data_IF_944736797627
#
_entry.id   IF_944736797627
#
_cell.length_a   1.000
_cell.length_b   1.000
_cell.length_c   1.000
_cell.angle_alpha   90.00
_cell.angle_beta   90.00
_cell.angle_gamma   90.00
#
_symmetry.space_group_name_H-M   'P 1'
#
loop_
_entity.id
_entity.type
_entity.pdbx_description
1 polymer ?
#
# COMPACT_ATOMS: atom_id res chain seq x y z
N UNK A 1 11.18 -38.41 -16.67
CA UNK A 1 11.02 -39.44 -18.16
C UNK A 1 10.82 -40.45 -18.19
N UNK A 2 9.75 -41.51 -18.82
CA UNK A 2 9.98 -42.55 -18.61
C UNK A 2 10.33 -43.24 -20.36
N UNK A 3 11.39 -43.77 -20.33
CA UNK A 3 12.10 -44.53 -21.56
C UNK A 3 11.61 -46.08 -21.46
N UNK A 4 11.09 -46.58 -22.67
CA UNK A 4 11.14 -47.85 -22.53
C UNK A 4 12.08 -48.76 -24.00
N UNK A 5 13.03 -49.17 -23.87
CA UNK A 5 13.96 -49.92 -25.26
C UNK A 5 13.15 -51.24 -25.56
N UNK A 6 12.98 -51.66 -26.34
CA UNK A 6 12.59 -53.11 -26.87
C UNK A 6 14.23 -53.74 -27.77
N UNK A 7 14.45 -54.77 -27.42
CA UNK A 7 15.40 -55.27 -28.56
C UNK A 7 14.60 -56.42 -29.47
N UNK A 8 13.75 -56.20 -30.72
CA UNK A 8 13.09 -57.74 -31.25
C UNK A 8 13.83 -58.52 -32.05
N UNK A 9 14.57 -58.18 -32.31
CA UNK A 9 15.71 -59.24 -33.46
C UNK A 9 17.01 -59.68 -32.76
N UNK A 10 17.84 -59.62 -33.23
CA UNK A 10 19.01 -60.15 -33.45
C UNK A 10 19.86 -59.72 -31.69
N UNK A 11 20.32 -60.87 -30.76
CA UNK A 11 21.10 -59.79 -29.55
C UNK A 11 22.05 -58.70 -29.66
N UNK A 12 21.81 -57.76 -29.25
CA UNK A 12 22.82 -56.16 -29.60
C UNK A 12 23.75 -56.05 -28.19
N UNK A 13 25.39 -56.45 -28.41
CA UNK A 13 26.18 -56.39 -27.68
C UNK A 13 26.53 -54.53 -27.34
N UNK A 14 27.18 -54.72 -26.37
CA UNK A 14 27.07 -53.30 -25.61
C UNK A 14 25.86 -52.25 -25.68
N UNK A 15 24.67 -52.62 -25.55
CA UNK A 15 23.71 -51.76 -25.96
C UNK A 15 23.58 -50.32 -24.81
N UNK A 16 23.65 -49.59 -25.61
CA UNK A 16 23.32 -48.24 -24.87
C UNK A 16 22.34 -47.34 -25.40
N UNK A 17 21.73 -46.55 -24.43
CA UNK A 17 20.59 -45.65 -24.80
C UNK A 17 20.89 -44.23 -24.26
N UNK A 18 21.41 -43.45 -25.42
CA UNK A 18 21.34 -41.73 -24.82
C UNK A 18 20.21 -41.12 -24.77
N UNK A 19 20.39 -40.42 -24.43
CA UNK A 19 19.18 -38.99 -24.16
C UNK A 19 19.96 -37.82 -24.26
N UNK A 20 19.74 -36.78 -24.80
CA UNK A 20 20.10 -35.44 -25.15
C UNK A 20 19.00 -34.54 -24.43
N UNK A 21 19.07 -33.85 -23.47
CA UNK A 21 18.49 -32.78 -22.82
C UNK A 21 18.76 -31.53 -22.82
N UNK A 22 18.32 -30.44 -22.71
CA UNK A 22 18.00 -29.01 -22.84
C UNK A 22 19.44 -28.78 -22.04
N UNK A 23 20.08 -27.74 -21.52
CA UNK A 23 20.87 -27.31 -21.08
C UNK A 23 20.83 -26.75 -19.80
N UNK A 24 19.37 -26.02 -19.62
CA UNK A 24 18.61 -25.84 -18.50
C UNK A 24 18.49 -26.81 -17.44
N UNK A 25 18.35 -27.91 -17.78
CA UNK A 25 17.85 -29.30 -16.45
C UNK A 25 19.58 -29.94 -16.65
N UNK A 26 19.25 -30.18 -15.31
CA UNK A 26 20.52 -31.03 -14.63
C UNK A 26 19.75 -32.17 -14.61
N UNK A 27 20.64 -33.29 -14.94
CA UNK A 27 20.45 -34.92 -14.71
C UNK A 27 20.86 -35.12 -13.16
N UNK A 28 19.77 -35.67 -12.70
CA UNK A 28 19.72 -36.00 -10.70
C UNK A 28 19.94 -37.63 -10.88
N UNK A 29 19.25 -38.22 -11.45
CA UNK A 29 18.98 -39.98 -11.32
C UNK A 29 17.98 -40.65 -12.12
N UNK A 30 18.24 -42.02 -12.05
CA UNK A 30 17.68 -43.32 -12.77
C UNK A 30 17.22 -44.27 -12.09
N UNK A 31 16.15 -44.70 -12.52
CA UNK A 31 15.44 -45.77 -11.72
C UNK A 31 14.78 -47.14 -12.93
N UNK A 32 15.62 -48.01 -12.30
CA UNK A 32 15.44 -49.13 -13.31
C UNK A 32 14.65 -49.96 -12.58
N UNK A 33 14.38 -50.60 -13.18
CA UNK A 33 13.39 -52.32 -12.60
C UNK A 33 14.49 -53.50 -12.75
N UNK A 34 15.66 -53.71 -13.68
CA UNK A 34 17.14 -54.31 -13.68
C UNK A 34 17.89 -53.44 -12.70
N UNK A 35 18.51 -54.27 -11.94
CA UNK A 35 20.25 -53.62 -11.17
C UNK A 35 21.26 -53.28 -12.65
N UNK A 36 21.19 -54.15 -13.50
CA UNK A 36 22.45 -54.04 -14.43
C UNK A 36 21.97 -52.94 -15.41
N UNK A 37 20.75 -51.92 -15.03
CA UNK A 37 20.84 -50.69 -16.06
C UNK A 37 21.07 -49.80 -15.79
N UNK A 38 22.33 -49.39 -15.99
CA UNK A 38 22.93 -48.00 -15.04
C UNK A 38 23.17 -46.53 -16.07
N UNK A 39 22.35 -45.54 -15.62
CA UNK A 39 22.70 -44.33 -16.36
C UNK A 39 23.68 -43.31 -15.76
N UNK A 40 24.84 -43.31 -16.23
CA UNK A 40 25.97 -42.09 -16.26
C UNK A 40 25.67 -40.81 -17.35
N UNK A 41 25.79 -39.28 -16.42
CA UNK A 41 26.18 -38.11 -16.99
C UNK A 41 27.48 -38.16 -18.05
N UNK A 42 27.24 -38.36 -18.99
CA UNK A 42 28.66 -37.76 -19.76
C UNK A 42 29.20 -36.76 -20.04
N UNK A 43 28.29 -35.59 -20.25
CA UNK A 43 28.41 -34.15 -20.50
C UNK A 43 27.55 -33.24 -20.19
N UNK A 44 26.72 -31.99 -20.13
CA UNK A 44 26.03 -31.23 -19.19
C UNK A 44 24.55 -31.21 -19.75
N UNK A 45 24.90 -31.88 -20.99
CA UNK A 45 23.48 -32.04 -22.28
C UNK A 45 23.36 -33.61 -22.77
N UNK A 46 23.95 -34.86 -21.59
CA UNK A 46 23.86 -35.97 -22.69
C UNK A 46 23.84 -36.94 -20.71
N UNK A 47 22.86 -37.89 -21.08
CA UNK A 47 23.24 -38.99 -20.34
C UNK A 47 22.88 -40.34 -21.19
N UNK A 48 23.63 -41.28 -20.97
CA UNK A 48 24.03 -42.76 -21.23
C UNK A 48 24.02 -43.55 -20.80
N UNK A 49 22.78 -44.80 -20.73
CA UNK A 49 22.45 -45.60 -20.07
C UNK A 49 22.70 -46.68 -20.50
N UNK A 50 23.23 -48.09 -20.17
CA UNK A 50 23.79 -49.09 -20.30
C UNK A 50 22.83 -49.77 -20.30
N UNK A 51 22.29 -50.55 -21.74
CA UNK A 51 20.82 -51.21 -21.14
C UNK A 51 21.32 -52.96 -21.64
N UNK A 52 22.02 -53.21 -21.64
CA UNK A 52 22.32 -54.62 -21.81
C UNK A 52 23.63 -55.22 -22.14
N UNK A 53 24.27 -55.91 -22.33
CA UNK A 53 25.60 -56.53 -22.74
C UNK A 53 25.64 -58.18 -22.68
N UNK A 54 24.98 -58.91 -23.48
CA UNK A 54 24.50 -58.77 -25.11
C UNK A 54 22.99 -57.83 -24.53
N UNK A 55 22.62 -56.89 -24.87
CA UNK A 55 21.09 -56.57 -24.64
C UNK A 55 19.95 -57.64 -26.05
N UNK A 56 19.49 -58.81 -24.96
CA UNK A 56 18.81 -60.44 -25.71
C UNK A 56 18.03 -59.72 -27.06
N UNK A 57 17.93 -60.95 -27.97
CA UNK A 57 16.43 -60.55 -28.12
C UNK A 57 14.82 -60.90 -27.22
N UNK A 58 14.10 -59.95 -27.63
CA UNK A 58 12.66 -59.81 -26.92
C UNK A 58 13.09 -59.11 -25.55
N UNK A 59 14.37 -59.02 -24.98
CA UNK A 59 14.66 -58.15 -23.73
C UNK A 59 13.89 -56.69 -23.73
N UNK A 60 13.28 -55.79 -22.63
CA UNK A 60 12.88 -55.13 -22.71
C UNK A 60 13.78 -54.11 -21.48
N UNK A 61 13.86 -53.29 -21.69
CA UNK A 61 14.75 -52.04 -20.24
C UNK A 61 13.60 -50.45 -20.50
N UNK A 62 13.31 -50.88 -19.30
CA UNK A 62 12.12 -49.29 -18.77
C UNK A 62 12.93 -48.55 -17.88
N UNK A 63 13.22 -47.57 -18.13
CA UNK A 63 14.13 -46.58 -17.36
C UNK A 63 13.51 -45.33 -16.96
N UNK A 64 13.63 -44.89 -15.84
CA UNK A 64 12.81 -43.36 -15.80
C UNK A 64 13.99 -42.68 -14.84
N UNK A 65 14.79 -41.63 -16.12
CA UNK A 65 15.35 -40.83 -15.59
C UNK A 65 14.49 -38.94 -14.75
N UNK A 66 15.31 -38.45 -14.00
CA UNK A 66 15.42 -37.46 -13.43
C UNK A 66 15.76 -36.53 -13.10
N UNK A 67 15.43 -35.21 -13.23
CA UNK A 67 16.23 -34.12 -14.08
C UNK A 67 15.72 -32.87 -13.21
N UNK A 68 16.53 -31.81 -13.17
CA UNK A 68 16.41 -30.94 -12.22
C UNK A 68 16.23 -29.56 -12.76
N UNK A 69 14.57 -29.01 -12.97
CA UNK A 69 14.78 -27.58 -13.87
C UNK A 69 15.41 -26.36 -13.36
N UNK A 70 16.36 -26.33 -11.91
CA UNK A 70 16.38 -24.86 -11.27
C UNK A 70 17.17 -23.74 -12.51
N UNK A 71 17.67 -24.57 -13.33
CA UNK A 71 18.26 -23.68 -14.49
C UNK A 71 17.42 -22.90 -15.50
N UNK A 72 16.32 -23.50 -15.53
CA UNK A 72 15.52 -22.84 -16.47
C UNK A 72 14.98 -21.39 -16.65
N UNK A 73 15.48 -20.71 -17.66
CA UNK A 73 14.81 -19.34 -17.71
C UNK A 73 13.64 -19.01 -18.07
N UNK A 74 13.13 -17.50 -17.85
CA UNK A 74 11.50 -17.55 -18.17
C UNK A 74 10.70 -17.60 -19.43
N UNK A 75 12.17 -17.45 -20.40
CA UNK A 75 11.78 -17.52 -22.04
C UNK A 75 11.58 -18.69 -22.64
N UNK A 76 11.80 -20.11 -22.06
CA UNK A 76 12.03 -21.33 -21.82
C UNK A 76 10.75 -21.90 -22.17
N UNK A 77 9.49 -21.94 -22.92
CA UNK A 77 8.81 -22.55 -23.06
C UNK A 77 8.28 -23.68 -23.34
N UNK A 78 9.25 -24.19 -23.90
CA UNK A 78 9.26 -26.09 -24.69
C UNK A 78 10.70 -26.40 -24.77
N UNK A 79 10.45 -27.67 -23.59
CA UNK A 79 11.74 -28.66 -23.47
C UNK A 79 12.08 -29.65 -24.63
N UNK A 80 12.84 -29.55 -25.15
CA UNK A 80 13.39 -30.69 -26.41
C UNK A 80 13.97 -31.91 -25.84
N UNK A 81 13.96 -33.09 -25.85
CA UNK A 81 14.53 -33.79 -25.72
C UNK A 81 14.72 -35.18 -27.02
N UNK A 82 16.10 -35.56 -27.53
CA UNK A 82 16.30 -36.57 -28.06
C UNK A 82 16.68 -37.57 -27.76
N UNK A 83 16.21 -39.06 -28.21
CA UNK A 83 16.62 -40.40 -27.40
C UNK A 83 16.81 -40.99 -28.74
N UNK A 84 17.81 -41.87 -28.23
CA UNK A 84 18.34 -42.94 -29.52
C UNK A 84 18.95 -44.21 -28.65
N UNK A 85 18.82 -45.07 -29.13
CA UNK A 85 19.70 -46.48 -28.66
C UNK A 85 21.17 -46.55 -29.77
N UNK A 86 22.02 -47.43 -29.13
CA UNK A 86 23.28 -47.51 -30.25
C UNK A 86 24.00 -48.78 -29.39
N UNK A 87 24.45 -49.82 -30.49
CA UNK A 87 25.09 -50.82 -30.04
C UNK A 87 26.55 -51.37 -30.82
N UNK A 88 27.13 -51.70 -30.47
CA UNK A 88 28.19 -52.56 -31.34
C UNK A 88 28.13 -53.27 -32.50
N UNK A 89 26.82 -53.57 -32.50
CA UNK A 89 26.48 -54.49 -33.71
C UNK A 89 26.04 -53.43 -34.86
N UNK A 90 26.11 -54.04 -36.07
CA UNK A 90 25.83 -53.65 -37.22
C UNK A 90 24.33 -53.73 -37.88
N UNK A 91 23.98 -52.67 -37.56
CA UNK A 91 22.09 -52.45 -37.32
C UNK A 91 21.97 -52.36 -38.98
N UNK A 92 21.46 -52.91 -39.51
CA UNK A 92 20.79 -53.01 -41.27
C UNK A 92 19.94 -52.24 -41.10
N UNK A 93 18.89 -52.15 -39.94
CA UNK A 93 17.59 -50.84 -39.76
C UNK A 93 17.81 -50.09 -39.08
N UNK A 94 18.69 -49.33 -38.93
CA UNK A 94 18.98 -48.08 -37.32
C UNK A 94 17.58 -47.62 -37.30
N UNK A 95 17.11 -47.19 -36.25
CA UNK A 95 15.60 -46.15 -35.96
C UNK A 95 16.29 -45.16 -35.80
N UNK A 96 16.11 -44.35 -36.24
CA UNK A 96 16.75 -42.78 -36.46
C UNK A 96 16.00 -42.26 -34.70
N UNK A 97 16.92 -41.48 -34.34
CA UNK A 97 16.78 -40.63 -32.97
C UNK A 97 14.90 -39.87 -32.44
N UNK A 98 14.38 -40.46 -31.58
CA UNK A 98 13.16 -39.64 -31.48
C UNK A 98 13.30 -38.43 -30.51
N UNK A 99 12.69 -37.24 -31.47
CA UNK A 99 12.99 -36.00 -30.87
C UNK A 99 11.56 -36.05 -29.62
N UNK A 100 11.56 -35.80 -28.54
CA UNK A 100 10.49 -35.30 -27.70
C UNK A 100 10.32 -34.09 -27.12
N UNK A 101 8.90 -33.27 -26.83
CA UNK A 101 8.66 -31.76 -26.75
C UNK A 101 8.13 -31.92 -25.74
N UNK A 102 8.05 -31.11 -24.37
CA UNK A 102 6.93 -30.86 -23.27
C UNK A 102 7.07 -29.46 -22.98
N UNK A 103 6.23 -29.02 -22.72
CA UNK A 103 5.67 -27.50 -22.26
C UNK A 103 6.28 -27.20 -20.89
N UNK A 104 6.33 -25.79 -20.48
CA UNK A 104 6.88 -25.69 -19.30
C UNK A 104 5.39 -24.78 -18.96
N UNK A 105 5.26 -25.16 -17.84
CA UNK A 105 4.19 -24.87 -16.92
C UNK A 105 5.11 -24.16 -15.16
N UNK A 106 5.15 -22.89 -15.20
CA UNK A 106 5.59 -22.02 -14.13
C UNK A 106 4.05 -21.79 -13.05
N UNK A 107 4.58 -21.82 -11.91
CA UNK A 107 3.58 -21.98 -10.82
C UNK A 107 4.15 -20.83 -9.75
N UNK A 108 3.73 -20.00 -10.07
CA UNK A 108 3.96 -18.71 -8.52
C UNK A 108 3.07 -18.45 -8.09
N UNK A 109 2.84 -18.07 -6.93
CA UNK A 109 1.40 -17.49 -6.41
C UNK A 109 1.61 -15.62 -5.66
N UNK A 110 1.38 -15.13 -6.22
CA UNK A 110 1.71 -13.70 -5.90
C UNK A 110 0.75 -13.63 -5.27
N UNK A 111 0.74 -12.65 -3.72
CA UNK A 111 -0.41 -12.02 -2.95
C UNK A 111 -0.38 -10.19 -3.08
N UNK A 112 -1.11 -9.52 -2.52
CA UNK A 112 -0.83 -8.70 -1.62
C UNK A 112 -1.35 -8.05 -1.06
N UNK A 113 -1.14 -7.42 0.35
CA UNK A 113 -1.46 -7.18 1.42
C UNK A 113 -1.31 -5.64 1.61
N UNK A 114 -2.21 -4.72 2.01
CA UNK A 114 -2.44 -3.29 2.40
C UNK A 114 -2.18 -3.04 3.87
N UNK A 115 -1.81 -1.92 4.05
CA UNK A 115 -1.45 -1.38 6.18
C UNK A 115 -1.66 0.15 5.47
N UNK A 116 -2.25 1.01 6.25
CA UNK A 116 -1.89 2.28 6.73
C UNK A 116 -1.32 2.63 8.08
N UNK A 117 -0.39 3.47 7.95
CA UNK A 117 0.03 4.24 9.73
C UNK A 117 -0.20 5.37 9.48
N UNK A 118 -0.86 6.62 10.05
CA UNK A 118 -1.62 5.99 11.45
C UNK A 118 -3.06 5.39 10.64
N UNK A 119 -3.86 4.49 10.91
CA UNK A 119 -5.25 4.09 10.66
C UNK A 119 -6.18 5.07 10.91
N UNK A 120 -6.11 6.03 11.57
CA UNK A 120 -7.57 7.43 11.89
C UNK A 120 -6.15 8.60 12.06
N UNK A 121 -6.59 9.45 11.37
CA UNK A 121 -6.26 10.95 11.18
C UNK A 121 -7.26 12.12 11.86
N UNK A 122 -7.06 13.33 12.28
CA UNK A 122 -7.63 14.06 12.50
C UNK A 122 -7.33 15.50 11.27
N UNK A 123 -8.33 16.24 10.97
CA UNK A 123 -8.74 17.81 9.82
C UNK A 123 -9.42 18.55 11.01
N UNK A 124 -8.56 19.47 11.22
CA UNK A 124 -9.05 20.63 12.02
C UNK A 124 -8.44 21.79 11.57
N UNK A 125 -8.72 23.06 12.42
CA UNK A 125 -8.21 24.35 12.66
C UNK A 125 -8.50 25.06 11.04
N UNK A 126 -7.82 26.08 11.10
CA UNK A 126 -7.73 27.31 9.98
C UNK A 126 -6.86 26.98 8.67
N UNK A 127 -8.39 27.32 7.84
CA UNK A 127 -8.14 27.12 6.37
C UNK A 127 -7.26 27.71 5.31
N UNK A 128 -6.16 26.78 5.07
CA UNK A 128 -4.77 28.06 4.60
C UNK A 128 -4.62 27.14 3.16
N UNK A 129 -5.20 28.50 2.02
CA UNK A 129 -5.06 27.98 0.34
C UNK A 129 -3.55 27.84 0.22
N UNK A 130 -3.24 27.18 -1.51
CA UNK A 130 -2.46 26.17 -1.34
C UNK A 130 -1.08 27.30 -2.01
N UNK A 131 -1.23 28.83 -2.16
CA UNK A 131 -0.44 29.96 -1.76
C UNK A 131 0.35 30.42 -0.81
N UNK A 132 -0.56 29.85 0.42
CA UNK A 132 -0.27 30.48 1.64
C UNK A 132 1.04 28.94 2.64
N UNK A 133 0.63 28.34 1.89
CA UNK A 133 1.12 27.08 2.35
C UNK A 133 3.09 27.14 2.23
N UNK A 134 3.66 27.22 3.33
CA UNK A 134 5.06 27.54 3.62
C UNK A 134 5.99 26.18 3.79
N UNK A 135 5.72 25.20 4.54
CA UNK A 135 6.18 23.89 4.98
C UNK A 135 5.24 23.19 4.78
N UNK A 136 5.84 21.49 4.63
CA UNK A 136 4.74 20.52 4.08
C UNK A 136 3.68 19.55 5.69
N UNK A 137 4.49 20.81 6.79
CA UNK A 137 3.35 20.83 8.20
C UNK A 137 2.16 21.40 8.24
N UNK A 138 2.31 22.12 6.82
CA UNK A 138 0.99 23.11 6.58
C UNK A 138 0.06 22.81 6.07
N UNK A 139 -0.02 21.46 5.46
CA UNK A 139 -0.79 20.49 4.35
C UNK A 139 -1.41 20.25 5.74
N UNK A 140 -0.78 19.43 6.61
CA UNK A 140 -1.67 18.32 7.44
C UNK A 140 -1.36 17.23 7.73
N UNK A 141 -1.59 16.31 8.57
CA UNK A 141 -1.30 15.08 8.98
C UNK A 141 -0.90 13.81 7.98
N UNK A 142 0.55 13.10 8.31
CA UNK A 142 1.14 12.31 7.40
C UNK A 142 0.55 11.22 7.69
N UNK A 143 0.53 10.10 6.50
CA UNK A 143 0.28 9.06 5.92
C UNK A 143 1.10 8.23 5.50
N UNK A 144 1.28 7.37 6.11
CA UNK A 144 2.11 6.04 5.42
C UNK A 144 1.34 5.03 4.78
N UNK A 145 0.95 4.50 3.36
CA UNK A 145 0.45 3.75 3.22
C UNK A 145 1.72 2.53 2.55
N UNK A 146 1.61 1.24 2.79
CA UNK A 146 2.10 0.07 2.84
C UNK A 146 1.87 -0.84 1.76
N UNK A 147 2.24 -1.63 0.67
CA UNK A 147 1.43 -2.68 0.25
C UNK A 147 2.66 -3.89 0.14
N UNK A 148 2.44 -4.51 0.83
CA UNK A 148 3.66 -5.99 0.74
C UNK A 148 2.89 -7.01 -0.49
N UNK A 149 3.83 -7.15 -1.02
CA UNK A 149 3.54 -8.35 -2.38
C UNK A 149 4.78 -9.28 -1.74
N UNK A 150 3.85 -10.53 -1.79
CA UNK A 150 4.56 -11.88 -1.07
C UNK A 150 4.52 -12.69 -2.23
N UNK A 151 5.75 -13.46 -2.80
CA UNK A 151 5.19 -14.95 -3.28
C UNK A 151 5.55 -16.07 -2.61
N UNK A 152 4.02 -16.48 -2.53
CA UNK A 152 4.07 -17.95 -1.63
C UNK A 152 3.93 -19.22 -2.51
N UNK A 153 4.44 -19.12 -3.82
CA UNK A 153 4.74 -19.70 -4.44
C UNK A 153 5.89 -20.46 -5.36
N UNK A 154 5.73 -22.27 -5.53
CA UNK A 154 7.29 -23.17 -5.69
C UNK A 154 8.26 -21.88 -7.11
N UNK A 155 7.63 -20.97 -7.96
CA UNK A 155 8.69 -20.73 -8.79
C UNK A 155 9.11 -19.09 -8.45
N UNK A 156 10.41 -18.46 -9.00
CA UNK A 156 10.63 -17.20 -8.81
C UNK A 156 10.26 -16.21 -9.59
N UNK A 157 9.46 -15.15 -8.92
CA UNK A 157 9.01 -14.13 -10.52
C UNK A 157 10.42 -13.18 -10.75
N UNK A 158 11.16 -13.24 -11.66
CA UNK A 158 11.93 -12.93 -12.73
C UNK A 158 11.34 -10.97 -12.12
N UNK A 159 10.63 -10.95 -12.89
CA UNK A 159 9.48 -9.48 -12.75
C UNK A 159 7.98 -8.95 -12.52
N UNK A 160 7.64 -8.64 -11.97
CA UNK A 160 5.96 -8.24 -12.10
C UNK A 160 5.96 -6.82 -11.60
N UNK A 161 4.86 -6.15 -12.14
CA UNK A 161 4.42 -4.91 -11.66
C UNK A 161 3.47 -4.75 -10.79
N UNK A 162 3.67 -3.78 -10.02
CA UNK A 162 2.41 -3.27 -9.03
C UNK A 162 2.10 -2.11 -9.55
N UNK A 163 0.82 -1.91 -10.30
CA UNK A 163 0.06 -0.53 -10.30
C UNK A 163 -1.00 0.11 -9.10
N UNK A 164 -0.57 0.94 -8.42
CA UNK A 164 -1.08 2.05 -7.61
C UNK A 164 -2.01 2.92 -8.07
N UNK A 165 -3.21 2.91 -7.77
CA UNK A 165 -4.04 4.04 -7.90
C UNK A 165 -4.56 4.96 -6.60
N UNK A 166 -3.81 6.23 -7.04
CA UNK A 166 -3.79 7.05 -5.34
C UNK A 166 -4.46 8.48 -5.82
N UNK A 167 -5.32 8.47 -4.77
CA UNK A 167 -6.58 9.61 -4.68
C UNK A 167 -6.15 10.89 -4.27
N UNK A 168 -5.42 11.47 -5.46
CA UNK A 168 -4.67 12.51 -4.97
C UNK A 168 -5.72 13.74 -5.15
N UNK A 169 -6.66 13.79 -5.37
CA UNK A 169 -7.92 15.11 -5.46
C UNK A 169 -9.11 14.38 -4.90
N UNK A 170 -9.73 15.27 -4.17
CA UNK A 170 -11.40 15.00 -4.81
C UNK A 170 -11.99 14.88 -6.12
N UNK A 171 -13.26 13.98 -5.95
CA UNK A 171 -14.03 13.84 -7.22
C UNK A 171 -14.91 14.71 -7.36
N UNK A 172 -15.08 15.34 -8.82
CA UNK A 172 -16.01 16.51 -8.98
C UNK A 172 -15.86 16.86 -10.81
N UNK A 173 -16.87 17.60 -11.31
CA UNK A 173 -17.06 17.84 -12.36
C UNK A 173 -16.16 18.80 -13.39
N UNK A 174 -15.12 19.22 -12.08
CA UNK A 174 -13.62 19.90 -13.21
C UNK A 174 -12.67 19.46 -13.45
N UNK A 175 -12.47 19.85 -14.58
CA UNK A 175 -10.79 19.31 -14.62
C UNK A 175 -10.02 19.22 -13.74
N UNK A 176 -9.84 20.54 -12.60
CA UNK A 176 -8.88 20.20 -10.91
C UNK A 176 -9.67 20.01 -10.22
N UNK A 177 -9.55 19.08 -8.96
CA UNK A 177 -9.86 19.16 -7.65
C UNK A 177 -9.57 19.87 -6.90
N UNK A 178 -9.87 19.46 -5.74
CA UNK A 178 -9.56 20.19 -4.73
C UNK A 178 -8.05 18.82 -4.24
N UNK A 179 -7.46 18.94 -3.36
CA UNK A 179 -6.40 18.03 -3.15
C UNK A 179 -6.92 17.42 -2.01
N UNK A 180 -6.36 16.27 -2.07
CA UNK A 180 -6.34 14.70 -1.05
C UNK A 180 -5.45 14.19 -0.02
N UNK A 181 -4.87 13.23 -0.80
CA UNK A 181 -3.65 12.68 -0.47
C UNK A 181 -2.36 13.48 -1.07
N UNK A 182 -2.16 13.99 -0.11
CA UNK A 182 -0.79 14.66 -0.85
C UNK A 182 0.66 14.19 -0.99
N UNK A 183 1.23 13.57 -1.72
CA UNK A 183 2.53 12.66 -2.49
C UNK A 183 3.93 13.65 -1.56
N UNK A 184 4.46 13.32 -0.38
CA UNK A 184 5.32 14.09 0.39
C UNK A 184 6.77 13.41 -0.18
N UNK A 185 6.95 12.63 -0.55
CA UNK A 185 8.27 11.63 -0.94
C UNK A 185 7.77 10.86 -2.07
N UNK A 186 9.10 10.27 -3.09
CA UNK A 186 9.23 9.19 -3.93
C UNK A 186 8.23 8.03 -3.07
N UNK A 187 7.80 7.25 -3.68
CA UNK A 187 7.28 5.71 -3.33
C UNK A 187 9.07 5.13 -2.98
N UNK A 188 9.25 4.48 -2.08
CA UNK A 188 10.19 3.01 -1.94
C UNK A 188 9.93 1.95 -1.83
N UNK A 189 10.78 1.03 -2.49
CA UNK A 189 10.83 -0.14 -2.34
C UNK A 189 11.34 -1.34 -1.82
N UNK A 190 11.25 -1.71 -0.46
CA UNK A 190 11.84 -2.50 0.50
C UNK A 190 11.79 -3.74 0.37
N UNK A 191 12.84 -4.43 0.49
CA UNK A 191 12.96 -6.05 0.63
C UNK A 191 13.03 -6.69 2.04
N UNK A 192 12.30 -7.41 2.25
CA UNK A 192 12.36 -8.40 3.45
C UNK A 192 13.24 -9.45 3.40
N UNK A 193 14.51 -9.35 3.16
CA UNK A 193 15.73 -10.52 2.91
C UNK A 193 15.45 -10.64 4.42
N UNK A 194 14.70 -12.35 4.66
CA UNK A 194 15.28 -13.05 5.86
C UNK A 194 16.88 -13.81 5.99
N UNK A 195 17.66 -12.23 6.24
CA UNK A 195 19.45 -12.67 6.28
C UNK A 195 19.14 -13.76 7.73
N UNK A 196 19.12 -15.05 7.56
CA UNK A 196 19.71 -15.92 8.06
C UNK A 196 20.59 -16.48 7.20
N UNK A 197 22.22 -15.81 7.17
CA UNK A 197 22.82 -16.46 6.80
C UNK A 197 23.86 -15.80 7.54
N UNK A 198 24.76 -16.35 8.08
CA UNK A 198 26.36 -16.19 9.15
C UNK A 198 26.84 -15.45 9.32
N UNK A 199 26.79 -14.53 7.96
CA UNK A 199 27.53 -12.92 7.80
C UNK A 199 26.89 -11.71 8.51
N UNK A 200 25.75 -12.13 9.52
CA UNK A 200 25.83 -10.93 10.05
C UNK A 200 26.45 -10.40 11.18
N UNK A 201 27.67 -11.25 11.66
CA UNK A 201 28.75 -10.78 12.83
C UNK A 201 29.55 -9.99 12.21
N UNK A 202 30.17 -9.22 11.76
CA UNK A 202 30.91 -8.16 11.52
C UNK A 202 30.78 -7.23 12.23
N UNK A 203 31.36 -7.13 13.96
CA UNK A 203 31.17 -6.10 14.76
C UNK A 203 32.53 -5.13 13.61
N UNK A 204 31.76 -3.81 13.47
CA UNK A 204 32.11 -2.82 12.42
C UNK A 204 32.55 -1.79 13.51
N UNK A 205 34.27 -1.96 13.82
CA UNK A 205 34.63 -0.82 14.82
C UNK A 205 35.53 0.18 13.88
N UNK A 206 34.65 0.49 12.71
CA UNK A 206 35.40 1.96 12.37
C UNK A 206 34.43 2.31 11.64
N UNK A 207 34.40 4.18 11.46
CA UNK A 207 33.59 4.94 10.43
C UNK A 207 34.01 5.13 9.12
N UNK A 208 35.27 4.89 8.97
CA UNK A 208 35.88 5.07 7.29
C UNK A 208 35.25 4.17 6.57
N UNK A 209 34.62 3.00 6.84
CA UNK A 209 33.96 1.81 6.17
C UNK A 209 32.67 1.73 5.72
N UNK A 210 32.02 2.96 6.55
CA UNK A 210 30.91 2.79 6.01
C UNK A 210 30.46 3.15 4.68
N UNK A 211 31.28 4.26 4.33
CA UNK A 211 31.43 4.68 3.42
C UNK A 211 31.55 3.84 2.03
N UNK A 212 32.55 2.64 2.06
CA UNK A 212 32.57 1.48 1.07
C UNK A 212 31.69 0.60 0.35
N UNK A 213 30.53 0.21 2.14
CA UNK A 213 29.32 -0.52 2.19
C UNK A 213 28.53 0.26 1.16
N UNK A 214 28.23 1.77 1.73
CA UNK A 214 27.54 2.73 0.70
C UNK A 214 27.44 2.38 -0.73
N UNK A 215 29.13 2.51 -1.06
CA UNK A 215 29.40 2.71 -2.40
C UNK A 215 29.45 1.59 -2.67
N UNK A 216 30.29 -0.13 -2.32
CA UNK A 216 29.33 -1.19 -3.03
C UNK A 216 27.73 -1.81 -3.07
N UNK A 217 26.95 -1.49 -2.13
CA UNK A 217 25.26 -1.27 -2.32
C UNK A 217 25.25 -0.47 -3.47
N UNK A 218 25.40 0.93 -3.98
CA UNK A 218 25.33 1.78 -5.47
C UNK A 218 25.97 0.61 -6.24
N UNK A 219 26.61 0.38 -6.31
CA UNK A 219 27.44 -0.64 -7.91
C UNK A 219 26.39 -1.87 -7.94
N UNK A 220 25.38 -2.35 -7.05
CA UNK A 220 24.40 -3.92 -7.09
C UNK A 220 23.46 -3.23 -7.84
N UNK A 221 23.47 -1.79 -8.20
CA UNK A 221 22.24 -1.15 -8.88
C UNK A 221 21.88 -1.24 -10.21
N UNK A 222 21.87 -2.37 -10.83
CA UNK A 222 21.41 -2.39 -12.28
C UNK A 222 20.19 -2.84 -12.84
N UNK A 223 19.58 -3.27 -11.23
CA UNK A 223 18.05 -4.36 -11.53
C UNK A 223 17.62 -3.44 -10.06
N UNK A 224 17.42 -2.50 -10.04
CA UNK A 224 16.60 -2.07 -8.52
C UNK A 224 15.32 -1.60 -8.84
N UNK A 225 14.59 -2.32 -7.48
CA UNK A 225 13.01 -2.26 -7.53
C UNK A 225 13.04 -0.76 -7.64
N UNK A 226 11.84 -0.23 -8.84
CA UNK A 226 11.71 1.44 -8.75
C UNK A 226 9.99 1.84 -9.26
N UNK A 227 10.01 2.41 -8.45
CA UNK A 227 8.46 3.13 -9.14
C UNK A 227 8.53 4.19 -9.84
N UNK A 228 7.98 3.85 -10.57
CA UNK A 228 7.62 5.28 -12.38
C UNK A 228 6.42 6.11 -12.01
N UNK A 229 6.76 6.98 -11.19
CA UNK A 229 5.70 8.28 -11.12
C UNK A 229 5.79 8.76 -12.50
N UNK A 230 4.33 9.84 -12.99
CA UNK A 230 4.33 10.69 -13.92
C UNK A 230 5.37 12.09 -13.17
N UNK A 231 5.71 12.90 -14.14
CA UNK A 231 6.36 14.02 -13.61
C UNK A 231 6.03 14.75 -12.93
N UNK A 232 6.72 15.51 -11.87
CA UNK A 232 5.90 16.89 -11.01
C UNK A 232 4.97 16.42 -10.07
N UNK A 233 4.56 14.93 -9.96
CA UNK A 233 3.41 14.53 -8.73
C UNK A 233 3.99 14.37 -7.50
N UNK A 234 5.22 14.37 -7.16
CA UNK A 234 5.37 14.44 -5.93
C UNK A 234 6.03 15.97 -5.16
N UNK A 235 5.65 16.17 -4.53
CA UNK A 235 6.00 17.58 -4.07
C UNK A 235 5.78 18.72 -4.90
N UNK A 236 4.54 18.45 -5.51
CA UNK A 236 4.21 19.50 -6.29
C UNK A 236 4.34 21.14 -6.39
N UNK A 237 4.30 21.11 -5.33
CA UNK A 237 3.88 22.39 -4.44
C UNK A 237 5.98 23.27 -3.70
N UNK A 238 6.60 22.33 -3.70
CA UNK A 238 8.52 22.29 -3.69
C UNK A 238 8.32 22.62 -2.17
N UNK A 239 7.35 22.39 -1.28
CA UNK A 239 7.51 22.66 0.23
C UNK A 239 8.37 22.18 0.69
N UNK A 240 9.14 22.72 1.33
CA UNK A 240 10.73 22.47 2.59
C UNK A 240 9.52 21.78 3.63
N UNK A 241 11.00 20.93 4.24
CA UNK A 241 10.38 20.68 5.96
C UNK A 241 10.84 21.71 6.37
N UNK A 242 10.34 21.69 7.49
CA UNK A 242 10.36 22.84 8.45
C UNK A 242 11.50 22.54 9.92
N UNK A 243 12.20 24.00 9.54
CA UNK A 243 13.78 23.56 10.06
C UNK A 243 13.56 23.63 12.04
N UNK A 244 14.36 22.61 12.59
CA UNK A 244 14.20 22.49 13.76
C UNK A 244 12.73 22.13 14.53
N UNK A 245 12.05 21.73 13.39
CA UNK A 245 10.88 20.56 14.02
C UNK A 245 11.12 18.63 13.92
N UNK A 246 11.57 17.88 14.57
CA UNK A 246 11.84 16.55 14.66
C UNK A 246 10.74 16.19 13.95
N UNK A 247 10.54 15.60 13.12
CA UNK A 247 9.03 14.81 12.84
C UNK A 247 8.87 13.63 13.76
N UNK A 248 7.71 13.65 14.89
CA UNK A 248 7.50 12.43 15.15
C UNK A 248 7.35 10.98 14.59
N UNK A 249 7.46 9.73 15.42
CA UNK A 249 7.80 8.53 14.46
C UNK A 249 6.06 8.20 14.49
N UNK A 250 5.42 7.80 13.10
CA UNK A 250 4.07 7.85 12.81
C UNK A 250 3.45 6.82 13.74
N UNK A 251 3.92 6.39 15.14
CA UNK A 251 3.63 5.05 15.86
C UNK A 251 3.33 6.47 16.80
N UNK A 252 3.29 7.53 17.40
CA UNK A 252 3.13 8.34 18.10
C UNK A 252 1.19 8.32 18.48
N UNK A 253 0.45 8.44 17.35
CA UNK A 253 -0.97 9.04 17.16
C UNK A 253 -1.77 8.33 17.17
N UNK A 254 -1.70 7.16 18.10
CA UNK A 254 -3.04 6.66 18.92
C UNK A 254 -4.17 7.17 19.75
N UNK A 255 -4.91 7.84 19.48
CA UNK A 255 -6.09 8.30 20.18
C UNK A 255 -7.23 7.27 19.90
N UNK A 256 -7.69 7.05 20.93
CA UNK A 256 -8.91 6.15 21.34
C UNK A 256 -10.36 6.76 19.92
N UNK A 257 -10.92 5.52 19.89
CA UNK A 257 -12.57 6.30 19.33
C UNK A 257 -13.11 6.74 20.43
N UNK A 258 -13.72 8.07 20.06
CA UNK A 258 -14.66 8.70 20.94
C UNK A 258 -16.06 8.00 20.52
N UNK A 259 -17.07 7.98 21.85
CA UNK A 259 -18.36 7.15 21.41
C UNK A 259 -19.50 8.15 20.50
N UNK A 260 -19.36 8.62 19.56
CA UNK A 260 -20.22 9.40 19.43
C UNK A 260 -21.42 8.92 18.80
N UNK A 261 -22.67 9.56 18.63
CA UNK A 261 -23.67 9.06 18.82
C UNK A 261 -24.17 9.39 17.17
N UNK A 262 -24.75 8.69 16.74
CA UNK A 262 -24.60 8.66 15.25
C UNK A 262 -25.63 9.18 15.16
N UNK A 263 -25.54 10.54 14.06
CA UNK A 263 -26.49 10.67 13.14
C UNK A 263 -25.67 11.83 11.88
N UNK A 264 -24.93 11.77 11.51
CA UNK A 264 -23.98 12.66 10.21
C UNK A 264 -23.33 11.13 9.58
N UNK A 265 -23.26 11.18 7.96
CA UNK A 265 -22.71 10.41 7.06
C UNK A 265 -21.46 10.09 6.97
N UNK A 266 -21.19 8.94 6.63
CA UNK A 266 -19.75 8.79 6.24
C UNK A 266 -19.73 9.18 5.18
N UNK A 267 -18.38 9.77 4.46
CA UNK A 267 -17.88 9.79 2.72
C UNK A 267 -16.99 8.80 2.67
N UNK A 268 -17.03 8.72 1.51
CA UNK A 268 -16.04 7.36 0.72
C UNK A 268 -15.42 8.57 -0.50
N UNK A 269 -14.05 8.11 -0.67
CA UNK A 269 -13.46 9.09 -1.68
C UNK A 269 -12.70 7.57 -2.12
N UNK A 270 -13.22 7.87 -3.48
CA UNK A 270 -12.55 5.95 -3.99
C UNK A 270 -12.23 6.20 -5.75
N UNK A 271 -11.53 5.77 -6.07
CA UNK A 271 -10.75 5.89 -7.87
C UNK A 271 -12.18 5.32 -8.66
N UNK A 272 -12.55 4.15 -7.99
CA UNK A 272 -13.09 3.31 -8.96
C UNK A 272 -14.44 4.26 -8.36
N UNK A 273 -14.97 4.65 -7.37
CA UNK A 273 -16.36 5.08 -8.09
C UNK A 273 -16.73 6.56 -8.26
N UNK A 274 -15.63 7.12 -8.58
CA UNK A 274 -15.20 8.40 -9.04
C UNK A 274 -15.32 9.41 -7.99
N UNK A 275 -15.71 9.51 -6.96
CA UNK A 275 -15.45 10.70 -6.01
C UNK A 275 -13.91 10.90 -5.22
N UNK A 276 -13.10 10.33 -5.94
CA UNK A 276 -11.81 10.88 -5.87
C UNK A 276 -10.97 10.59 -7.40
N UNK A 277 -10.51 11.89 -7.87
CA UNK A 277 -9.76 11.66 -9.07
C UNK A 277 -8.37 10.94 -8.20
N UNK A 278 -7.85 9.97 -8.95
CA UNK A 278 -6.39 9.23 -8.78
C UNK A 278 -5.41 9.45 -9.98
N UNK A 279 -4.04 9.62 -9.87
CA UNK A 279 -2.74 9.15 -10.57
C UNK A 279 -2.94 7.93 -10.57
N UNK A 280 -2.32 7.32 -11.27
CA UNK A 280 -1.80 5.92 -11.50
C UNK A 280 -0.43 5.90 -11.86
N UNK A 281 0.57 5.03 -11.12
CA UNK A 281 1.92 5.00 -11.24
C UNK A 281 2.07 2.76 -11.04
N UNK A 282 3.33 2.83 -11.61
CA UNK A 282 3.58 1.31 -11.83
C UNK A 282 4.85 1.51 -10.80
N UNK A 283 4.78 0.29 -10.15
CA UNK A 283 6.27 -0.20 -9.33
C UNK A 283 6.79 -1.77 -9.64
N UNK A 284 8.00 -1.51 -10.10
CA UNK A 284 8.50 -2.74 -10.57
C UNK A 284 9.09 -3.43 -9.80
N UNK A 285 9.20 -4.88 -9.32
CA UNK A 285 9.72 -5.54 -8.73
C UNK A 285 10.49 -6.87 -9.70
N UNK A 286 11.58 -6.82 -9.50
CA UNK A 286 12.67 -8.04 -9.81
C UNK A 286 12.92 -8.82 -8.81
N UNK A 287 12.80 -10.66 -9.45
CA UNK A 287 13.35 -11.52 -8.82
C UNK A 287 12.90 -11.89 -7.39
N UNK A 288 11.79 -11.78 -7.10
CA UNK A 288 10.76 -12.01 -6.20
C UNK A 288 10.83 -14.12 -5.61
N UNK A 289 11.98 -14.13 -4.96
CA UNK A 289 12.12 -15.78 -4.61
C UNK A 289 10.80 -16.22 -4.14
N UNK A 290 10.54 -17.50 -3.82
CA UNK A 290 9.69 -18.27 -2.91
C UNK A 290 9.88 -17.57 -1.77
N UNK A 291 8.84 -17.41 -1.20
CA UNK A 291 8.54 -16.80 0.23
C UNK A 291 8.86 -16.16 0.69
N UNK A 292 9.27 -14.77 -0.16
CA UNK A 292 10.05 -13.78 0.17
C UNK A 292 9.38 -12.78 -0.39
N UNK A 293 9.39 -11.54 0.09
CA UNK A 293 8.25 -10.47 0.59
C UNK A 293 8.97 -8.92 0.07
N UNK A 294 8.24 -7.94 -0.34
CA UNK A 294 9.10 -7.04 -0.70
C UNK A 294 7.29 -6.06 -0.19
N UNK A 295 7.85 -4.42 -0.22
CA UNK A 295 7.11 -3.60 0.59
C UNK A 295 7.22 -2.32 -0.43
N UNK A 296 6.31 -2.09 -0.94
CA UNK A 296 6.62 -0.44 -1.32
C UNK A 296 5.70 0.45 -0.32
N UNK A 297 6.53 1.35 -0.31
CA UNK A 297 6.14 2.50 0.83
C UNK A 297 5.60 3.71 0.57
N UNK A 298 4.60 4.58 0.56
CA UNK A 298 4.24 5.57 0.30
C UNK A 298 3.61 6.80 0.64
N UNK A 299 4.86 7.75 1.16
CA UNK A 299 4.40 9.28 2.33
C UNK A 299 3.55 10.32 1.78
N UNK A 300 2.67 10.25 2.19
CA UNK A 300 2.20 11.24 2.28
C UNK A 300 1.24 12.25 3.12
N UNK A 301 0.54 13.60 2.50
CA UNK A 301 0.10 13.80 3.76
C UNK A 301 -1.47 14.44 3.01
N UNK A 302 -2.13 14.30 4.30
CA UNK A 302 -3.90 14.77 4.55
C UNK A 302 -4.23 16.06 3.80
N UNK A 303 -4.65 16.65 3.23
CA UNK A 303 -5.18 17.69 2.89
C UNK A 303 -5.96 18.44 3.59
N UNK A 304 -5.92 19.09 4.96
CA UNK A 304 -6.53 19.33 5.78
C UNK A 304 -7.57 20.76 5.32
N UNK A 305 -7.22 21.53 4.61
CA UNK A 305 -8.21 23.01 4.30
C UNK A 305 -9.20 22.33 3.41
N UNK A 306 -8.99 21.30 2.68
CA UNK A 306 -10.03 20.85 1.86
C UNK A 306 -11.33 20.40 2.63
N UNK A 307 -10.73 19.22 3.49
CA UNK A 307 -11.43 18.66 4.94
C UNK A 307 -12.23 19.46 5.53
N UNK A 308 -11.49 20.58 5.91
CA UNK A 308 -12.41 21.50 6.81
C UNK A 308 -13.05 22.33 6.28
N UNK A 309 -12.91 22.59 4.98
CA UNK A 309 -13.79 23.59 3.77
C UNK A 309 -15.10 22.76 3.57
N UNK A 310 -14.54 21.63 2.88
CA UNK A 310 -15.86 21.11 2.08
C UNK A 310 -16.86 19.69 3.06
N UNK A 311 -16.39 19.23 4.19
CA UNK A 311 -16.62 17.83 4.93
C UNK A 311 -16.58 18.08 6.55
N UNK A 312 -16.86 19.63 6.91
CA UNK A 312 -16.81 19.59 8.54
C UNK A 312 -18.19 18.99 9.53
N UNK A 313 -19.43 18.49 8.73
CA UNK A 313 -20.60 18.26 9.12
C UNK A 313 -20.58 16.76 8.83
N UNK A 314 -19.23 15.52 8.10
CA UNK A 314 -19.58 14.17 8.57
C UNK A 314 -18.90 13.17 9.37
N UNK A 315 -19.18 12.37 9.80
CA UNK A 315 -18.51 11.69 10.84
C UNK A 315 -17.19 11.37 10.76
N UNK A 316 -16.91 10.92 9.41
CA UNK A 316 -15.67 10.56 9.08
C UNK A 316 -15.64 10.86 7.26
N UNK A 317 -14.24 10.90 6.76
CA UNK A 317 -13.93 10.48 5.15
C UNK A 317 -12.91 9.43 5.11
N UNK A 318 -13.42 8.70 4.85
CA UNK A 318 -12.75 7.40 4.15
C UNK A 318 -12.10 7.49 3.10
N UNK A 319 -10.31 7.59 2.93
CA UNK A 319 -9.94 7.25 2.04
C UNK A 319 -9.29 6.43 1.43
N UNK A 320 -9.33 6.18 0.09
CA UNK A 320 -9.13 4.33 -0.25
C UNK A 320 -8.29 4.77 -1.25
N UNK A 321 -7.07 4.46 -1.75
CA UNK A 321 -5.92 4.38 -2.32
C UNK A 321 -6.32 2.48 -2.96
N UNK A 322 -5.68 2.63 -4.25
CA UNK A 322 -6.03 0.96 -4.51
C UNK A 322 -4.79 0.38 -5.62
N UNK A 323 -4.40 -1.10 -5.27
CA UNK A 323 -2.96 -1.35 -5.75
C UNK A 323 -3.46 -2.76 -6.28
N UNK A 324 -2.63 -3.07 -7.58
CA UNK A 324 -3.08 -4.64 -8.20
C UNK A 324 -1.88 -5.00 -9.10
N UNK A 325 -1.25 -6.45 -8.96
CA UNK A 325 -0.48 -6.55 -9.19
C UNK A 325 -0.69 -7.26 -10.65
N UNK A 326 0.58 -6.75 -11.66
CA UNK A 326 0.48 -7.54 -13.10
C UNK A 326 1.61 -8.49 -13.40
N UNK A 327 1.58 -9.15 -13.60
CA UNK A 327 2.31 -10.34 -14.45
C UNK A 327 2.55 -10.26 -15.67
N UNK A 328 3.55 -10.02 -16.57
CA UNK A 328 4.04 -9.73 -17.41
C UNK A 328 3.71 -11.23 -18.01
N UNK A 329 3.09 -11.31 -19.25
CA UNK A 329 2.34 -12.56 -19.91
C UNK A 329 3.66 -13.50 -20.60
N UNK A 330 4.75 -12.90 -21.04
CA UNK A 330 6.28 -13.67 -21.29
C UNK A 330 6.94 -14.28 -20.57
N UNK A 331 6.09 -14.65 -19.12
CA UNK A 331 6.86 -15.22 -17.83
C UNK A 331 5.85 -16.60 -18.34
N UNK A 332 4.73 -16.54 -18.78
CA UNK A 332 3.49 -17.79 -18.38
C UNK A 332 3.52 -18.37 -17.37
N UNK A 333 3.24 -17.59 -16.46
CA UNK A 333 3.02 -18.01 -14.91
C UNK A 333 1.31 -18.56 -14.90
N UNK A 334 1.42 -19.40 -13.96
CA UNK A 334 0.19 -19.79 -13.64
C UNK A 334 -0.36 -19.76 -12.45
N UNK A 335 -0.91 -18.79 -11.69
CA UNK A 335 -1.77 -18.27 -10.72
C UNK A 335 -2.58 -19.35 -9.96
N UNK A 336 -2.92 -20.19 -9.36
CA UNK A 336 -4.69 -20.76 -8.27
C UNK A 336 -5.48 -19.50 -7.96
N UNK A 337 -4.75 -18.60 -6.91
CA UNK A 337 -5.61 -17.98 -6.52
C UNK A 337 -5.15 -16.16 -7.47
N UNK A 338 -6.31 -15.21 -7.91
CA UNK A 338 -5.93 -14.21 -7.79
C UNK A 338 -6.52 -13.20 -7.62
N UNK A 339 -7.58 -13.42 -6.67
CA UNK A 339 -8.25 -13.07 -6.28
C UNK A 339 -7.69 -11.68 -4.70
N UNK A 340 -6.07 -12.24 -4.42
CA UNK A 340 -5.40 -11.75 -4.15
C UNK A 340 -3.92 -11.00 -4.13
N UNK A 341 -4.64 -10.79 -5.89
CA UNK A 341 -3.59 -9.88 -6.69
C UNK A 341 -3.60 -8.42 -6.43
N UNK A 342 -4.84 -7.82 -5.88
CA UNK A 342 -5.55 -7.01 -5.77
C UNK A 342 -5.43 -6.54 -3.96
N UNK A 343 -5.35 -5.02 -3.60
CA UNK A 343 -5.61 -4.64 -2.42
C UNK A 343 -5.93 -3.46 -2.40
N UNK A 344 -6.34 -3.04 -1.58
CA UNK A 344 -7.22 -2.11 -0.58
C UNK A 344 -6.59 -1.35 0.83
N UNK A 345 -6.20 0.22 0.42
CA UNK A 345 -5.27 0.85 1.79
C UNK A 345 -6.34 1.94 2.52
N UNK A 346 -7.06 2.26 3.29
CA UNK A 346 -8.05 2.94 3.75
C UNK A 346 -7.72 3.94 4.71
N UNK A 347 -7.54 5.44 4.71
CA UNK A 347 -7.27 6.17 5.42
C UNK A 347 -8.68 7.16 5.94
N UNK A 348 -8.61 6.70 7.08
CA UNK A 348 -10.21 7.23 8.11
C UNK A 348 -8.97 8.92 8.43
N UNK A 349 -10.17 9.73 7.63
CA UNK A 349 -9.94 11.06 8.59
C UNK A 349 -11.11 11.65 9.27
N UNK A 350 -11.10 11.90 10.53
CA UNK A 350 -12.12 12.70 11.45
C UNK A 350 -12.14 14.13 11.55
N UNK A 351 -12.96 14.70 11.52
CA UNK A 351 -13.01 16.07 12.02
C UNK A 351 -12.74 16.42 13.46
N UNK A 352 -11.54 17.28 13.37
CA UNK A 352 -10.94 18.10 15.17
C UNK A 352 -12.70 18.82 16.09
N UNK A 353 -13.06 18.24 17.02
CA UNK A 353 -14.38 18.41 17.41
C UNK A 353 -14.16 19.74 18.01
N UNK A 354 -12.98 20.15 17.90
CA UNK A 354 -12.62 21.45 19.27
C UNK A 354 -13.74 22.41 19.24
N UNK A 355 -14.28 23.06 18.27
CA UNK A 355 -14.92 23.91 17.39
C UNK A 355 -16.46 23.46 17.65
N UNK A 356 -16.86 22.26 17.46
CA UNK A 356 -18.41 22.15 17.43
C UNK A 356 -18.91 21.48 18.45
N UNK A 357 -18.45 22.60 20.13
CA UNK A 357 -19.47 22.77 21.29
C UNK A 357 -20.63 23.65 20.32
N UNK A 358 -21.20 23.26 19.63
CA UNK A 358 -22.70 24.60 19.54
C UNK A 358 -23.18 24.11 20.51
N UNK A 359 -23.19 25.64 21.29
CA UNK A 359 -24.05 25.85 22.85
C UNK A 359 -25.10 24.97 22.59
N UNK A 360 -25.49 23.91 23.52
CA UNK A 360 -26.63 23.33 23.75
C UNK A 360 -27.73 23.93 23.84
N UNK A 361 -28.55 23.75 22.69
CA UNK A 361 -29.59 24.89 22.95
C UNK A 361 -30.43 24.45 24.02
N UNK A 362 -30.56 25.96 24.51
CA UNK A 362 -31.24 25.27 26.11
C UNK A 362 -32.66 25.42 25.57
N UNK A 363 -33.22 24.30 26.41
CA UNK A 363 -34.18 24.17 26.19
C UNK A 363 -35.33 25.44 26.80
N UNK A 364 -36.25 26.03 25.60
CA UNK A 364 -36.78 27.23 25.88
C UNK A 364 -37.48 27.24 26.78
N UNK A 365 -38.36 26.02 27.80
CA UNK A 365 -38.75 26.04 28.85
C UNK A 365 -38.06 26.60 30.14
N UNK A 366 -36.87 26.00 29.67
CA UNK A 366 -35.61 27.05 31.39
C UNK A 366 -35.69 27.94 30.82
N UNK A 367 -35.95 29.09 29.80
CA UNK A 367 -36.10 30.77 29.89
C UNK A 367 -37.37 30.57 30.30
N UNK A 368 -38.23 29.89 30.05
CA UNK A 368 -39.47 30.90 30.55
C UNK A 368 -39.69 30.59 31.96
N UNK A 369 -39.29 29.46 32.71
CA UNK A 369 -39.38 29.30 34.00
C UNK A 369 -38.05 29.87 34.84
N UNK A 370 -37.19 30.51 34.10
CA UNK A 370 -36.22 31.71 34.75
C UNK A 370 -37.13 33.14 34.63
N UNK A 371 -37.90 33.37 33.95
CA UNK A 371 -38.36 34.48 33.15
C UNK A 371 -39.57 34.39 34.58
N UNK A 372 -40.51 34.21 34.95
CA UNK A 372 -41.28 33.40 35.70
C UNK A 372 -40.82 33.71 37.10
N UNK A 373 -39.79 32.59 37.34
CA UNK A 373 -39.26 33.33 38.87
C UNK A 373 -38.09 34.37 39.21
N UNK A 374 -38.06 34.96 38.23
CA UNK A 374 -37.58 36.70 38.19
C UNK A 374 -38.58 37.15 38.60
N UNK A 375 -39.55 37.24 37.64
CA UNK A 375 -41.35 38.21 38.14
C UNK A 375 -41.36 37.78 39.31
N UNK A 376 -41.89 36.50 39.90
CA UNK A 376 -42.42 36.43 41.34
C UNK A 376 -41.39 36.72 42.26
N UNK A 377 -39.98 36.67 42.09
CA UNK A 377 -39.07 37.36 43.22
C UNK A 377 -39.50 38.85 43.21
N UNK A 378 -39.16 39.57 41.93
CA UNK A 378 -39.33 40.71 41.24
C UNK A 378 -40.70 41.15 42.27
N UNK A 379 -41.60 40.53 42.15
CA UNK A 379 -43.16 40.85 43.38
C UNK A 379 -43.08 40.43 44.76
N UNK A 380 -42.23 39.60 45.03
CA UNK A 380 -42.31 39.67 46.13
C UNK A 380 -41.52 41.04 46.83
N UNK A 381 -40.25 41.12 46.52
CA UNK A 381 -39.28 42.27 47.05
C UNK A 381 -40.06 43.64 46.42
N UNK A 382 -41.16 44.19 45.31
CA UNK A 382 -41.85 45.42 45.71
C UNK A 382 -42.88 45.26 46.72
N UNK A 383 -43.21 43.79 47.44
CA UNK A 383 -44.69 43.54 48.31
C UNK A 383 -43.75 43.92 49.24
N UNK A 384 -42.41 43.50 49.92
CA UNK A 384 -41.85 43.38 50.76
C UNK A 384 -41.07 45.66 51.36
N UNK A 385 -40.70 45.83 49.96
CA UNK A 385 -40.53 47.34 49.97
C UNK A 385 -41.63 48.19 50.16
N UNK A 386 -42.97 47.64 49.76
CA UNK A 386 -44.08 48.69 50.16
C UNK A 386 -44.62 48.35 51.88
N UNK A 387 -44.19 47.07 52.36
CA UNK A 387 -44.50 46.95 53.31
C UNK A 387 -43.64 47.76 54.16
N UNK A 388 -42.50 47.72 54.01
CA UNK A 388 -41.42 48.62 54.45
C UNK A 388 -41.37 50.10 54.40
N UNK A 389 -42.07 50.86 54.01
CA UNK A 389 -42.70 51.66 53.30
C UNK A 389 -42.25 52.66 52.54
N UNK A 390 -40.82 51.82 51.91
CA UNK A 390 -40.23 52.82 50.79
C UNK A 390 -41.04 53.33 49.45
N UNK A 391 -42.02 53.08 49.48
CA UNK A 391 -43.43 53.55 48.39
C UNK A 391 -43.98 54.78 49.08
N UNK A 392 -43.90 55.11 50.05
CA UNK A 392 -44.48 56.05 50.61
C UNK A 392 -44.10 57.15 50.06
N UNK A 393 -44.34 57.87 49.18
CA UNK A 393 -44.02 59.36 48.66
C UNK A 393 -44.71 60.42 49.74
N UNK A 394 -43.78 61.21 50.35
CA UNK A 394 -44.13 62.79 50.45
C UNK A 394 -44.49 63.12 49.45
N UNK A 395 -45.75 63.88 49.04
CA UNK A 395 -45.95 64.62 48.26
C UNK A 395 -45.72 65.92 49.44
N UNK A 396 -45.51 67.11 48.55
CA UNK A 396 -45.26 68.34 49.35
C UNK A 396 -46.65 68.96 48.59
N UNK A 397 -47.78 69.19 49.80
CA UNK A 397 -48.70 70.33 48.86
C UNK A 397 -48.44 71.87 48.25
N UNK A 398 -49.76 71.37 47.05
CA UNK A 398 -49.55 73.00 46.48
C UNK A 398 -50.12 74.23 46.95
N UNK A 399 -49.66 75.02 47.40
CA UNK A 399 -50.22 76.40 47.88
C UNK A 399 -49.12 77.42 48.07
N UNK A 400 -49.19 78.07 46.66
CA UNK A 400 -49.34 79.75 47.07
C UNK A 400 -47.81 80.40 48.00
N UNK A 401 -47.33 81.32 47.55
CA UNK A 401 -47.28 82.07 46.99
C UNK A 401 -46.20 83.01 46.94
N UNK A 402 -46.04 83.38 45.83
CA UNK A 402 -44.98 84.87 45.19
C UNK A 402 -43.76 84.59 45.37
N UNK A 403 -42.49 85.12 45.06
CA UNK A 403 -42.51 86.09 43.94
C UNK A 403 -41.04 86.53 43.71
N UNK A 404 -40.89 87.19 42.28
CA UNK A 404 -39.85 87.93 42.02
C UNK A 404 -38.54 86.94 41.93
N UNK A 405 -37.43 87.44 40.69
CA UNK A 405 -37.14 88.23 39.72
C UNK A 405 -36.47 87.60 38.93
N UNK A 406 -36.39 88.08 37.89
CA UNK A 406 -35.82 88.26 36.45
C UNK A 406 -34.42 88.50 36.71
N UNK A 407 -33.56 87.45 36.16
CA UNK A 407 -32.21 88.14 36.03
C UNK A 407 -31.56 87.58 34.52
N UNK A 408 -31.85 88.72 33.53
CA UNK A 408 -31.23 88.23 32.16
C UNK A 408 -29.54 87.81 32.19
N UNK A 409 -29.40 87.05 31.40
CA UNK A 409 -27.86 86.99 30.60
C UNK A 409 -27.92 85.23 29.87
N UNK A 410 -28.39 85.08 28.35
CA UNK A 410 -27.28 85.52 27.20
C UNK A 410 -26.26 84.68 27.65
N UNK A 411 -25.82 83.69 27.38
CA UNK A 411 -25.13 83.85 25.78
C UNK A 411 -25.40 82.57 25.21
N UNK A 412 -25.78 81.75 23.84
CA UNK A 412 -25.39 81.03 22.65
C UNK A 412 -24.48 79.88 22.95
N UNK A 413 -24.47 79.35 22.21
CA UNK A 413 -24.14 77.78 21.65
C UNK A 413 -24.31 76.79 21.46
N UNK A 414 -25.46 76.36 20.59
CA UNK A 414 -25.65 75.78 19.06
C UNK A 414 -24.47 74.25 18.98
N UNK A 415 -25.36 73.08 18.99
CA UNK A 415 -25.58 72.86 18.05
C UNK A 415 -24.73 72.01 16.87
N UNK A 416 -24.83 70.65 16.51
CA UNK A 416 -24.00 69.38 15.19
C UNK A 416 -23.25 69.90 14.83
N UNK A 417 -22.38 68.65 14.65
CA UNK A 417 -22.56 68.07 13.65
C UNK A 417 -22.13 66.52 13.96
#
# INVERSE_FOLDING_TARGET
>A
MYVITNNFNESAYEAQLFISHPPSLTYISHIAENKRQTCIRTNNTLVVCSIGNPFKKGDVAKIILRFNPEGLEDYESHLKFVVFANSTSEEKKPQGPLELFTNVIRRAEVGLTGAVRPEQVFYGGEVKGEYAMEYRDDIGSRVLHSYQVTNKGPWSVSSLVVSIEWPFQVGNDKPQGKWLLYLDEKPIVESLVNYSSPMASLVLTDSSQLTALKSYQTKLSLDSWECHLPDNEVNPLGLPQRPGLAEPPLEALMTQPSNHTRTKRDTEMNCLLGTAKCIKFNCTLFNLKKDHSATIKIQARLWNSTLVEDYPKVNQVNITSRAKIHLPESLNIRQTNTQDDEAYVVTTAFPDLIDQQEPEAVPIWIIVVAVVAGLLLLILLTLVLWKLGFFKRRRPDPTLSGNLEKSHREDNGDYSS
#
